data_IF_404605732508
#
_entry.id   IF_404605732508
#
_cell.length_a   1.000
_cell.length_b   1.000
_cell.length_c   1.000
_cell.angle_alpha   90.00
_cell.angle_beta   90.00
_cell.angle_gamma   90.00
#
_symmetry.space_group_name_H-M   'P 1'
#
loop_
_entity.id
_entity.type
_entity.pdbx_description
1 polymer ?
#
# COMPACT_ATOMS: atom_id res chain seq x y z
N UNK A 1 -52.47 -45.37 -2.80
CA UNK A 1 -52.53 -43.83 -2.09
C UNK A 1 -51.97 -43.29 -3.62
N UNK A 2 -52.04 -42.21 -3.84
CA UNK A 2 -53.38 -40.84 -3.86
C UNK A 2 -52.99 -40.29 -2.85
N UNK A 3 -52.74 -38.79 -2.33
CA UNK A 3 -52.87 -38.14 -3.45
C UNK A 3 -51.48 -37.39 -2.90
N UNK A 4 -51.25 -35.79 -3.47
CA UNK A 4 -52.38 -35.15 -4.50
C UNK A 4 -51.11 -34.23 -5.39
N UNK A 5 -51.62 -33.23 -6.58
CA UNK A 5 -51.20 -31.93 -6.90
C UNK A 5 -51.17 -30.86 -6.01
N UNK A 6 -50.18 -29.95 -6.44
CA UNK A 6 -50.41 -28.66 -5.94
C UNK A 6 -49.59 -27.47 -6.91
N UNK A 7 -50.65 -26.50 -7.89
CA UNK A 7 -49.65 -25.78 -8.34
C UNK A 7 -50.26 -24.51 -8.27
N UNK A 8 -49.68 -23.89 -7.67
CA UNK A 8 -49.86 -22.42 -7.09
C UNK A 8 -48.11 -21.23 -6.80
N UNK A 9 -48.11 -20.26 -7.35
CA UNK A 9 -48.50 -19.61 -8.65
C UNK A 9 -47.19 -18.64 -8.87
N UNK A 10 -46.95 -18.58 -10.51
CA UNK A 10 -45.97 -17.74 -10.84
C UNK A 10 -46.42 -16.41 -11.07
N UNK A 11 -46.40 -15.78 -10.21
CA UNK A 11 -46.94 -14.22 -10.32
C UNK A 11 -45.79 -13.25 -9.04
N UNK A 12 -45.57 -12.17 -10.11
CA UNK A 12 -44.86 -11.41 -9.19
C UNK A 12 -43.53 -10.84 -9.90
N UNK A 13 -43.51 -11.21 -10.87
CA UNK A 13 -42.19 -10.10 -11.55
C UNK A 13 -42.56 -9.23 -12.85
N UNK A 14 -43.46 -8.58 -12.40
CA UNK A 14 -43.99 -7.19 -13.31
C UNK A 14 -44.62 -5.81 -12.94
N UNK A 15 -43.90 -5.36 -11.98
CA UNK A 15 -44.31 -4.18 -11.06
C UNK A 15 -43.05 -2.92 -11.07
N UNK A 16 -41.84 -3.27 -10.90
CA UNK A 16 -40.27 -2.53 -11.30
C UNK A 16 -39.99 -2.25 -12.37
N UNK A 17 -40.77 -1.64 -13.46
CA UNK A 17 -40.72 -1.54 -15.05
C UNK A 17 -41.34 -0.24 -15.16
N UNK A 18 -41.87 0.39 -13.85
CA UNK A 18 -42.55 1.75 -14.39
C UNK A 18 -42.38 2.63 -13.77
N UNK A 19 -41.11 3.49 -13.93
CA UNK A 19 -40.39 4.30 -13.13
C UNK A 19 -39.41 4.72 -14.22
N UNK A 20 -39.30 4.98 -15.56
CA UNK A 20 -38.83 5.20 -16.82
C UNK A 20 -38.84 6.20 -17.37
N UNK A 21 -40.25 7.25 -16.59
CA UNK A 21 -40.43 8.23 -17.46
C UNK A 21 -41.08 9.36 -16.90
N UNK A 22 -40.40 9.80 -15.49
CA UNK A 22 -40.70 10.90 -15.00
C UNK A 22 -39.16 12.01 -15.18
N UNK A 23 -38.55 11.21 -15.89
CA UNK A 23 -37.27 12.47 -16.23
C UNK A 23 -37.33 13.38 -17.77
N UNK A 24 -38.35 13.36 -17.80
CA UNK A 24 -38.46 14.64 -18.84
C UNK A 24 -39.21 15.92 -18.63
N UNK A 25 -37.76 16.27 -17.70
CA UNK A 25 -38.21 17.15 -16.37
C UNK A 25 -37.35 18.50 -16.21
N UNK A 26 -35.43 18.21 -16.82
CA UNK A 26 -34.79 19.50 -16.15
C UNK A 26 -34.23 19.51 -17.27
N UNK A 27 -34.53 20.44 -17.63
CA UNK A 27 -33.66 21.39 -18.46
C UNK A 27 -32.92 22.59 -18.03
N UNK A 28 -32.51 22.14 -16.45
CA UNK A 28 -31.91 23.27 -15.40
C UNK A 28 -30.61 23.16 -15.62
N UNK A 29 -30.01 24.58 -15.32
CA UNK A 29 -28.67 24.78 -15.21
C UNK A 29 -27.59 23.44 -15.03
N UNK A 30 -26.70 23.32 -15.53
CA UNK A 30 -25.56 22.61 -15.68
C UNK A 30 -24.48 22.88 -14.48
N UNK A 31 -24.95 24.15 -14.15
CA UNK A 31 -24.35 25.13 -12.87
C UNK A 31 -25.22 24.69 -11.43
N UNK A 32 -26.01 24.15 -11.26
CA UNK A 32 -26.64 23.57 -10.24
C UNK A 32 -26.04 22.76 -9.26
N UNK A 33 -25.66 23.06 -8.09
CA UNK A 33 -24.91 22.51 -7.05
C UNK A 33 -25.34 21.09 -7.26
N UNK A 34 -26.82 20.61 -6.91
CA UNK A 34 -27.28 19.27 -7.46
C UNK A 34 -26.32 18.58 -8.18
N UNK A 35 -26.62 19.38 -9.70
CA UNK A 35 -25.94 18.61 -11.18
C UNK A 35 -24.58 18.18 -10.56
N UNK A 36 -23.53 19.08 -9.84
CA UNK A 36 -22.09 19.14 -9.22
C UNK A 36 -22.11 18.28 -9.08
N UNK A 37 -22.76 17.92 -7.58
CA UNK A 37 -22.94 16.68 -6.91
C UNK A 37 -22.84 15.52 -7.68
N UNK A 38 -24.64 15.38 -8.56
CA UNK A 38 -24.43 14.48 -9.36
C UNK A 38 -23.34 13.58 -10.46
N UNK A 39 -22.95 14.65 -11.08
CA UNK A 39 -21.62 14.51 -12.00
C UNK A 39 -20.47 14.27 -11.43
N UNK A 40 -20.37 14.28 -9.84
CA UNK A 40 -18.89 13.87 -9.27
C UNK A 40 -19.27 12.44 -9.09
N UNK A 41 -20.29 12.21 -8.23
CA UNK A 41 -20.92 10.93 -7.70
C UNK A 41 -21.14 9.58 -8.63
N UNK A 42 -21.28 10.68 -10.28
CA UNK A 42 -21.24 9.69 -11.59
C UNK A 42 -19.99 9.52 -12.16
N UNK A 43 -19.20 10.39 -11.88
CA UNK A 43 -18.07 10.05 -12.06
C UNK A 43 -16.72 8.81 -11.42
N UNK A 44 -17.01 8.96 -9.94
CA UNK A 44 -16.41 8.33 -9.24
C UNK A 44 -16.93 6.46 -9.53
N UNK A 45 -18.68 6.71 -9.85
CA UNK A 45 -19.14 5.42 -10.29
C UNK A 45 -19.28 4.58 -11.22
N UNK A 46 -18.19 5.40 -12.51
CA UNK A 46 -17.41 5.30 -13.45
C UNK A 46 -15.94 4.78 -13.57
N UNK A 47 -15.19 4.62 -12.22
CA UNK A 47 -14.08 4.96 -11.92
C UNK A 47 -13.15 6.02 -12.89
N UNK A 48 -13.85 7.21 -12.91
CA UNK A 48 -13.10 8.00 -14.07
C UNK A 48 -12.99 9.16 -12.92
N UNK A 49 -11.49 8.57 -11.81
CA UNK A 49 -11.78 9.25 -10.73
C UNK A 49 -10.64 10.85 -11.30
N UNK A 50 -9.91 10.85 -12.31
CA UNK A 50 -9.73 12.22 -12.54
C UNK A 50 -10.77 13.15 -12.70
N UNK A 51 -11.87 12.96 -13.41
CA UNK A 51 -12.87 13.42 -13.48
C UNK A 51 -13.63 14.11 -11.93
N UNK A 52 -13.81 12.84 -11.10
CA UNK A 52 -14.40 13.25 -9.87
C UNK A 52 -13.62 14.56 -8.96
N UNK A 53 -11.95 13.95 -8.66
CA UNK A 53 -10.96 14.72 -8.44
C UNK A 53 -11.02 16.57 -8.82
N UNK A 54 -10.97 16.51 -10.33
CA UNK A 54 -11.57 17.69 -11.11
C UNK A 54 -13.18 18.29 -10.97
N UNK A 55 -13.86 17.99 -10.39
CA UNK A 55 -15.52 18.27 -9.62
C UNK A 55 -15.35 18.67 -8.71
N UNK A 56 -15.04 18.18 -7.75
CA UNK A 56 -14.82 18.32 -6.24
C UNK A 56 -13.67 19.38 -5.68
N UNK A 57 -12.87 19.34 -6.95
CA UNK A 57 -11.80 20.60 -6.22
C UNK A 57 -12.61 22.12 -7.39
N UNK A 58 -13.36 22.14 -7.75
CA UNK A 58 -14.23 23.19 -8.30
C UNK A 58 -15.46 24.10 -7.19
N UNK A 59 -14.64 25.09 -7.29
CA UNK A 59 -15.80 26.17 -6.08
C UNK A 59 -17.27 25.71 -6.52
N UNK A 60 -17.55 25.52 -7.56
CA UNK A 60 -18.99 25.45 -7.22
C UNK A 60 -19.88 23.97 -7.30
N UNK A 61 -18.80 23.11 -7.79
CA UNK A 61 -19.53 21.81 -6.56
C UNK A 61 -18.64 21.64 -5.17
N UNK A 62 -17.75 22.14 -4.58
CA UNK A 62 -17.34 21.84 -3.29
C UNK A 62 -18.64 22.58 -2.55
N UNK A 63 -19.03 24.01 -2.77
CA UNK A 63 -20.94 23.93 -1.75
C UNK A 63 -21.98 23.04 -2.25
N UNK A 64 -22.23 21.94 -2.85
CA UNK A 64 -23.15 20.91 -3.09
C UNK A 64 -23.19 19.66 -2.19
N UNK A 65 -21.72 19.69 -1.34
CA UNK A 65 -21.07 18.86 0.06
C UNK A 65 -21.13 19.37 0.98
N UNK A 66 -21.25 18.73 2.41
CA UNK A 66 -20.12 18.94 3.79
C UNK A 66 -18.80 18.88 3.23
N UNK A 67 -18.25 19.35 4.36
CA UNK A 67 -16.87 19.18 4.51
C UNK A 67 -16.40 17.61 4.62
N UNK A 68 -16.99 16.73 5.86
CA UNK A 68 -16.83 15.38 5.08
C UNK A 68 -17.20 14.54 4.27
N UNK A 69 -18.52 15.25 3.35
CA UNK A 69 -18.88 14.43 2.35
C UNK A 69 -17.89 14.50 1.01
N UNK A 70 -17.02 16.07 0.99
CA UNK A 70 -16.27 16.58 0.32
C UNK A 70 -14.99 15.30 0.83
N UNK A 71 -14.73 15.34 1.79
CA UNK A 71 -13.30 14.44 1.96
C UNK A 71 -13.45 13.37 1.84
N UNK A 72 -14.77 12.45 2.22
CA UNK A 72 -14.91 11.38 1.63
C UNK A 72 -14.87 10.88 0.13
N UNK A 73 -15.58 11.59 -0.42
CA UNK A 73 -15.72 11.38 -2.22
C UNK A 73 -14.20 11.36 -2.45
N UNK A 74 -13.18 12.70 -1.96
CA UNK A 74 -11.86 12.56 -1.83
C UNK A 74 -11.09 11.49 -2.04
N UNK A 75 -11.01 10.88 -0.85
CA UNK A 75 -10.38 9.88 -0.20
C UNK A 75 -10.89 8.65 -1.58
N UNK A 76 -12.30 7.87 -1.73
CA UNK A 76 -12.53 7.25 -2.46
C UNK A 76 -12.21 7.67 -3.82
N UNK A 77 -12.06 8.57 -4.51
CA UNK A 77 -11.57 8.78 -6.02
C UNK A 77 -9.70 8.35 -5.63
N UNK A 78 -9.24 8.78 -4.92
CA UNK A 78 -7.83 8.73 -4.72
C UNK A 78 -7.48 6.95 -4.18
N UNK A 79 -8.26 6.31 -3.82
CA UNK A 79 -8.26 4.76 -3.65
C UNK A 79 -8.63 4.22 -4.83
N UNK A 80 -9.64 4.43 -5.58
CA UNK A 80 -10.09 4.26 -7.02
C UNK A 80 -8.88 4.22 -7.85
N UNK A 81 -8.30 5.83 -7.99
CA UNK A 81 -7.11 5.96 -8.69
C UNK A 81 -5.75 5.35 -8.05
N UNK A 82 -5.18 5.14 -7.46
CA UNK A 82 -4.61 4.25 -7.30
C UNK A 82 -4.21 2.26 -7.46
N UNK A 83 -5.72 2.10 -8.29
CA UNK A 83 -5.93 0.84 -8.61
C UNK A 83 -7.24 0.11 -7.66
N UNK A 84 -7.58 0.34 -6.62
CA UNK A 84 -8.23 0.01 -6.17
C UNK A 84 -9.73 0.14 -5.39
N UNK A 85 -10.41 -0.93 -6.05
CA UNK A 85 -12.22 -0.56 -5.22
C UNK A 85 -12.35 -0.92 -3.95
N UNK A 86 -12.91 -0.20 -3.08
CA UNK A 86 -12.97 -0.46 -1.53
C UNK A 86 -14.09 -1.74 -1.76
N UNK A 87 -14.78 -1.86 -2.56
CA UNK A 87 -16.09 -2.91 -2.41
C UNK A 87 -15.22 -4.61 -3.23
N UNK A 88 -13.73 -4.61 -3.95
CA UNK A 88 -13.10 -5.62 -3.88
C UNK A 88 -11.80 -5.65 -2.47
N UNK A 89 -11.85 -4.97 -1.77
CA UNK A 89 -10.70 -4.68 -0.67
C UNK A 89 -11.81 -5.63 0.23
N UNK A 90 -12.64 -5.08 0.32
CA UNK A 90 -13.57 -6.09 1.42
C UNK A 90 -14.13 -7.24 1.21
N UNK A 91 -14.01 -7.79 -0.21
CA UNK A 91 -14.14 -8.42 -0.77
C UNK A 91 -13.10 -10.12 -0.41
N UNK A 92 -11.70 -9.53 -0.85
CA UNK A 92 -10.63 -9.95 -0.14
C UNK A 92 -10.56 -10.31 1.39
N UNK A 93 -10.70 -9.56 1.60
CA UNK A 93 -10.95 -9.55 3.51
C UNK A 93 -11.46 -10.60 3.44
N UNK A 94 -12.82 -10.35 3.50
CA UNK A 94 -14.27 -11.28 3.22
C UNK A 94 -14.44 -13.08 3.02
N UNK A 95 -13.43 -13.28 1.62
CA UNK A 95 -13.05 -14.03 1.64
C UNK A 95 -11.79 -15.04 1.89
N UNK A 96 -10.66 -14.17 2.86
CA UNK A 96 -9.53 -14.80 3.06
C UNK A 96 -9.94 -16.27 3.74
N UNK A 97 -11.03 -16.03 4.53
CA UNK A 97 -10.89 -17.36 5.72
C UNK A 97 -11.73 -18.69 4.87
N UNK A 98 -12.21 -18.54 3.67
CA UNK A 98 -12.95 -19.58 3.30
C UNK A 98 -12.02 -21.09 2.29
N UNK A 99 -10.55 -20.58 2.53
CA UNK A 99 -9.18 -22.16 2.41
C UNK A 99 -8.55 -22.67 2.98
N UNK A 100 -8.92 -23.56 3.80
CA UNK A 100 -8.19 -24.43 4.79
C UNK A 100 -6.44 -24.28 4.88
N UNK A 101 -5.63 -23.79 3.41
CA UNK A 101 -4.77 -24.20 3.08
C UNK A 101 -3.85 -23.57 2.82
N UNK A 102 -4.44 -22.43 3.05
CA UNK A 102 -3.04 -20.88 3.12
C UNK A 102 -3.59 -19.89 3.76
N UNK A 103 -2.86 -19.58 4.95
CA UNK A 103 -2.98 -18.26 6.12
C UNK A 103 -3.35 -17.09 4.78
N UNK A 104 -4.75 -16.50 6.09
CA UNK A 104 -5.75 -15.69 5.76
C UNK A 104 -4.59 -14.16 5.35
N UNK A 105 -3.65 -13.91 6.09
CA UNK A 105 -2.19 -12.39 5.87
C UNK A 105 -1.90 -12.53 5.12
N UNK A 106 -1.64 -13.93 4.35
CA UNK A 106 -0.42 -14.29 2.85
C UNK A 106 -1.21 -14.02 2.18
N UNK A 107 -2.58 -14.08 2.38
CA UNK A 107 -3.84 -14.03 0.94
C UNK A 107 -4.15 -12.22 0.69
N UNK A 108 -3.87 -12.09 1.91
CA UNK A 108 -4.31 -10.36 1.94
C UNK A 108 -3.18 -9.42 1.66
N UNK A 109 -2.34 -9.49 1.81
CA UNK A 109 -1.11 -9.26 1.63
C UNK A 109 -0.43 -9.45 -0.38
N UNK A 110 -1.02 -10.52 -0.91
CA UNK A 110 -1.06 -11.15 -2.16
C UNK A 110 -2.29 -10.13 -3.13
N UNK A 111 -3.23 -10.33 -2.46
CA UNK A 111 -4.33 -10.02 -3.01
C UNK A 111 -4.24 -7.82 -2.98
N UNK A 112 -3.61 -7.42 -2.35
CA UNK A 112 -3.33 -6.04 -2.14
C UNK A 112 -2.10 -5.26 -2.98
N UNK A 113 -1.23 -6.45 -2.94
CA UNK A 113 0.01 -6.46 -3.86
C UNK A 113 -0.41 -6.54 -5.39
N UNK A 114 -0.86 -7.37 -5.93
CA UNK A 114 -1.71 -7.37 -7.10
C UNK A 114 -2.25 -6.44 -7.47
N UNK A 115 -2.23 -5.30 -7.01
CA UNK A 115 -3.61 -4.49 -7.09
C UNK A 115 -2.74 -3.31 -7.13
N UNK A 116 -1.51 -3.06 -6.66
CA UNK A 116 -0.56 -2.19 -6.41
C UNK A 116 -0.32 -1.78 -7.66
N UNK A 117 -0.48 -0.72 -8.55
CA UNK A 117 -0.64 -0.22 -9.93
C UNK A 117 0.87 1.09 -9.37
N UNK A 118 1.69 1.23 -10.36
CA UNK A 118 2.71 2.09 -9.98
C UNK A 118 1.99 3.53 -10.55
N UNK A 119 2.12 4.32 -9.08
CA UNK A 119 2.28 6.00 -9.08
C UNK A 119 0.98 5.29 -8.01
N UNK A 120 0.46 4.46 -7.06
CA UNK A 120 -0.77 3.85 -6.30
C UNK A 120 -0.04 4.40 -5.11
N UNK A 121 0.62 4.86 -3.98
CA UNK A 121 1.14 4.53 -3.18
C UNK A 121 1.01 6.62 -2.45
N UNK A 122 1.02 6.96 -3.32
CA UNK A 122 0.49 8.75 -3.25
C UNK A 122 -0.65 8.89 -3.13
N UNK A 123 -1.35 8.43 -4.11
CA UNK A 123 -2.67 8.69 -4.10
C UNK A 123 -3.90 7.48 -2.16
N UNK A 124 -2.87 6.95 -2.29
CA UNK A 124 -3.22 6.24 -0.88
C UNK A 124 -2.97 7.01 0.07
N UNK A 125 -2.04 7.85 0.14
CA UNK A 125 -1.24 8.62 1.13
C UNK A 125 -2.55 9.74 1.00
N UNK A 126 -2.86 10.12 0.07
CA UNK A 126 -3.89 11.64 0.02
C UNK A 126 -5.18 11.12 0.17
N UNK A 127 -5.62 9.75 0.44
CA UNK A 127 -6.78 9.42 0.60
C UNK A 127 -6.19 9.09 2.70
N UNK A 128 -5.50 8.91 2.94
CA UNK A 128 -5.15 8.79 4.27
C UNK A 128 -5.54 10.07 4.76
N UNK A 129 -4.61 10.86 4.00
CA UNK A 129 -4.70 12.59 4.44
C UNK A 129 -5.90 12.85 4.46
N UNK A 130 -7.18 12.80 4.07
CA UNK A 130 -8.51 13.01 3.42
C UNK A 130 -9.54 12.36 4.71
N UNK A 131 -8.55 11.07 5.03
CA UNK A 131 -9.49 10.98 6.36
C UNK A 131 -8.91 11.51 8.00
N UNK A 132 -7.71 11.47 7.59
CA UNK A 132 -7.35 12.27 8.43
C UNK A 132 -7.96 13.77 8.76
N UNK A 133 -7.97 14.51 7.75
CA UNK A 133 -9.07 16.14 7.86
C UNK A 133 -10.25 15.85 8.73
N UNK A 134 -10.61 14.38 8.04
CA UNK A 134 -12.38 14.84 8.37
C UNK A 134 -12.67 13.58 10.23
N UNK A 135 -11.52 13.31 10.97
CA UNK A 135 -11.03 13.10 11.78
C UNK A 135 -10.53 13.61 12.89
N UNK A 136 -9.54 14.59 12.40
CA UNK A 136 -8.64 15.32 13.55
C UNK A 136 -8.47 16.42 13.29
N UNK A 137 -10.10 17.36 12.96
CA UNK A 137 -10.30 18.72 12.82
C UNK A 137 -10.04 19.25 13.99
N UNK A 138 -9.47 20.58 14.58
CA UNK A 138 -8.85 20.93 16.03
C UNK A 138 -10.42 20.96 17.37
N UNK A 139 -11.52 20.65 16.55
CA UNK A 139 -12.53 20.56 17.90
C UNK A 139 -12.82 19.45 18.29
N UNK A 140 -12.18 18.12 17.96
CA UNK A 140 -13.37 17.15 18.77
C UNK A 140 -12.45 15.78 18.91
N UNK A 141 -11.54 15.33 18.11
CA UNK A 141 -10.94 13.79 18.52
C UNK A 141 -9.55 13.56 18.41
N UNK A 142 -8.85 13.19 19.78
CA UNK A 142 -7.52 12.70 19.59
C UNK A 142 -6.85 13.32 19.32
N UNK A 143 -5.40 12.60 19.54
CA UNK A 143 -4.10 13.27 18.38
C UNK A 143 -3.81 11.98 17.07
N UNK A 144 -4.38 11.23 17.32
CA UNK A 144 -4.32 10.16 16.26
C UNK A 144 -5.12 9.10 16.15
N UNK A 145 -5.20 8.48 14.36
CA UNK A 145 -7.19 8.07 13.64
C UNK A 145 -7.38 7.18 14.65
N UNK A 146 -6.30 6.03 15.56
CA UNK A 146 -6.77 5.39 16.00
C UNK A 146 -7.46 5.47 17.49
N UNK A 147 -6.84 6.72 17.96
CA UNK A 147 -7.93 7.37 19.19
C UNK A 147 -9.19 7.67 18.66
N UNK A 148 -9.26 8.76 17.38
CA UNK A 148 -10.65 9.01 17.20
C UNK A 148 -11.79 7.73 16.64
N UNK A 149 -11.16 6.92 16.19
CA UNK A 149 -11.76 5.85 15.80
C UNK A 149 -12.03 4.58 17.07
N UNK A 150 -12.01 5.10 18.19
CA UNK A 150 -11.83 3.98 19.38
C UNK A 150 -14.03 3.62 19.33
N UNK A 151 -14.54 2.53 20.18
CA UNK A 151 -14.83 2.02 20.32
C UNK A 151 -15.97 3.40 21.26
N UNK A 152 -15.40 3.81 22.10
CA UNK A 152 -15.89 4.72 23.03
C UNK A 152 -16.26 6.09 22.41
N UNK A 153 -15.82 6.47 21.70
CA UNK A 153 -15.71 7.90 20.50
C UNK A 153 -16.69 7.33 19.61
N UNK A 154 -16.73 6.26 18.87
CA UNK A 154 -17.53 6.15 17.68
C UNK A 154 -19.15 6.37 17.74
N UNK A 155 -19.86 6.73 19.29
CA UNK A 155 -21.07 7.28 19.51
C UNK A 155 -20.98 9.07 19.28
N UNK A 156 -20.06 9.90 18.65
CA UNK A 156 -20.22 11.08 18.94
C UNK A 156 -19.02 11.42 17.38
N UNK A 157 -18.73 10.05 16.56
CA UNK A 157 -18.81 10.35 15.01
C UNK A 157 -20.15 10.19 14.36
N UNK A 158 -20.02 11.48 13.50
CA UNK A 158 -21.04 11.53 12.16
C UNK A 158 -20.66 10.31 11.38
N UNK A 159 -21.68 9.94 10.29
CA UNK A 159 -21.81 8.16 9.58
C UNK A 159 -20.50 8.34 8.97
N UNK A 160 -20.45 9.59 8.05
CA UNK A 160 -19.38 9.52 7.74
C UNK A 160 -18.02 9.91 8.20
N UNK A 161 -18.08 10.20 9.43
CA UNK A 161 -16.47 9.92 10.28
C UNK A 161 -16.56 8.51 10.20
N UNK A 162 -17.41 7.39 10.37
CA UNK A 162 -17.27 6.21 10.93
C UNK A 162 -17.10 5.29 9.45
N UNK A 163 -17.43 5.83 8.59
CA UNK A 163 -17.00 5.22 7.19
C UNK A 163 -15.94 5.86 6.94
N UNK A 164 -15.35 6.82 7.43
CA UNK A 164 -13.81 7.48 6.71
C UNK A 164 -13.02 6.63 8.31
N UNK A 165 -13.25 6.06 9.33
CA UNK A 165 -12.60 5.29 9.98
C UNK A 165 -12.28 3.85 9.70
N UNK A 166 -13.38 2.81 8.91
CA UNK A 166 -13.59 1.87 8.84
C UNK A 166 -12.88 1.83 7.52
N UNK A 167 -12.71 2.52 6.40
CA UNK A 167 -11.86 3.03 5.02
C UNK A 167 -10.61 3.47 5.48
N UNK A 168 -10.30 4.27 6.32
CA UNK A 168 -9.11 3.89 6.80
C UNK A 168 -8.42 3.15 7.53
N UNK A 169 -8.77 1.91 7.78
CA UNK A 169 -7.82 0.66 8.40
C UNK A 169 -7.76 -0.05 7.15
N UNK A 170 -9.04 -0.33 6.33
CA UNK A 170 -9.05 -0.88 5.07
C UNK A 170 -7.81 -0.36 4.01
N UNK A 171 -7.31 1.02 4.10
CA UNK A 171 -6.34 1.77 3.43
C UNK A 171 -4.73 1.46 3.84
N UNK A 172 -4.60 0.96 5.08
CA UNK A 172 -3.56 1.06 5.71
C UNK A 172 -3.04 -0.52 5.97
N UNK A 173 -4.41 -1.22 5.77
CA UNK A 173 -3.88 -2.95 5.26
C UNK A 173 -3.42 -2.36 3.20
N UNK A 174 -3.92 -2.00 2.79
CA UNK A 174 -2.91 -1.51 1.40
C UNK A 174 -2.05 -0.90 1.38
N UNK A 175 -1.72 -0.08 1.91
CA UNK A 175 -0.58 0.79 2.27
C UNK A 175 0.37 -0.33 2.80
N UNK A 176 0.35 -0.91 3.88
CA UNK A 176 1.38 -1.90 4.58
C UNK A 176 1.78 -3.35 3.12
N UNK A 177 0.88 -3.39 2.31
CA UNK A 177 0.86 -4.73 1.47
C UNK A 177 1.52 -4.09 0.32
N UNK A 178 1.31 -2.98 -0.22
CA UNK A 178 1.95 -2.12 -1.10
C UNK A 178 3.40 -2.25 -1.03
N UNK A 179 3.54 -1.48 0.70
CA UNK A 179 5.03 -1.31 0.80
C UNK A 179 6.00 -2.93 0.96
N UNK A 180 5.39 -3.86 1.22
CA UNK A 180 6.14 -5.43 1.17
C UNK A 180 5.95 -5.49 -0.38
N UNK A 181 5.29 -5.24 -1.44
CA UNK A 181 5.11 -5.29 -2.80
C UNK A 181 6.62 -4.41 -3.10
N UNK A 182 6.29 -2.92 -2.79
CA UNK A 182 7.84 -2.62 -3.61
C UNK A 182 9.01 -2.85 -2.85
N UNK A 183 9.04 -3.40 -1.49
CA UNK A 183 10.21 -4.00 -1.34
C UNK A 183 10.84 -4.91 -1.61
N UNK A 184 9.80 -5.74 -2.45
CA UNK A 184 10.32 -7.42 -2.67
C UNK A 184 10.51 -6.84 -4.24
N UNK A 185 10.01 -5.76 -4.98
CA UNK A 185 10.71 -5.37 -6.22
C UNK A 185 9.42 -5.03 -7.36
N UNK A 186 8.25 -4.32 -6.70
CA UNK A 186 6.97 -3.90 -7.17
C UNK A 186 6.18 -4.72 -7.76
N UNK A 187 5.74 -4.61 -8.76
CA UNK A 187 4.89 -5.36 -9.76
C UNK A 187 5.78 -6.36 -10.29
N UNK A 188 7.35 -6.48 -10.49
CA UNK A 188 8.43 -7.21 -11.15
C UNK A 188 8.65 -8.23 -9.87
N UNK A 189 8.52 -7.98 -8.79
CA UNK A 189 8.86 -8.99 -7.38
C UNK A 189 7.32 -9.64 -7.27
N UNK A 190 6.23 -9.76 -7.65
CA UNK A 190 5.23 -10.09 -7.02
C UNK A 190 5.18 -11.44 -6.86
N UNK A 191 5.89 -11.82 -7.74
CA UNK A 191 6.07 -13.59 -7.82
C UNK A 191 7.17 -13.99 -6.95
N UNK A 192 7.84 -13.53 -6.38
CA UNK A 192 9.01 -13.70 -5.67
C UNK A 192 8.42 -13.24 -4.24
N UNK A 193 7.05 -12.44 -4.13
CA UNK A 193 6.36 -12.08 -2.96
C UNK A 193 5.61 -13.10 -2.36
N UNK A 194 4.65 -13.61 -3.79
CA UNK A 194 3.83 -14.79 -3.11
C UNK A 194 4.76 -15.94 -2.91
N UNK A 195 5.41 -15.80 -3.54
CA UNK A 195 7.18 -17.15 -3.24
C UNK A 195 7.06 -17.05 -2.11
N UNK A 196 7.52 -15.82 -1.21
CA UNK A 196 7.87 -15.64 0.10
C UNK A 196 6.65 -16.04 0.83
N UNK A 197 5.61 -15.40 0.79
CA UNK A 197 4.35 -15.24 1.87
C UNK A 197 4.16 -16.83 1.73
N UNK A 198 3.64 -17.65 0.51
CA UNK A 198 3.50 -19.03 0.60
C UNK A 198 4.09 -20.04 1.43
N UNK A 199 5.46 -19.25 2.19
CA UNK A 199 6.49 -19.92 2.94
C UNK A 199 6.92 -21.58 1.96
N UNK A 200 6.93 -21.76 0.84
CA UNK A 200 6.96 -22.57 -0.44
C UNK A 200 8.76 -23.13 0.03
N UNK A 201 8.52 -24.60 -0.05
CA UNK A 201 9.85 -25.33 -0.15
C UNK A 201 10.42 -25.42 -1.76
N UNK A 202 9.32 -25.14 -3.14
CA UNK A 202 9.75 -24.70 -4.37
C UNK A 202 10.42 -23.81 -4.66
N UNK A 203 10.98 -23.24 -3.81
CA UNK A 203 11.85 -21.91 -4.29
C UNK A 203 13.59 -22.22 -5.21
N UNK A 204 13.52 -21.56 -6.27
CA UNK A 204 14.59 -21.86 -6.88
C UNK A 204 15.53 -21.02 -6.25
N UNK A 205 16.54 -20.39 -7.10
CA UNK A 205 17.99 -19.96 -6.90
C UNK A 205 18.13 -18.13 -6.39
N UNK A 206 16.30 -17.89 -6.19
CA UNK A 206 15.97 -16.51 -5.84
C UNK A 206 16.06 -16.67 -4.58
N UNK A 207 15.71 -17.98 -3.46
CA UNK A 207 15.10 -16.83 -2.19
C UNK A 207 15.50 -18.46 -1.54
N UNK A 208 17.09 -18.48 -0.64
CA UNK A 208 17.02 -19.32 0.40
C UNK A 208 16.30 -18.91 1.72
N UNK A 209 14.99 -19.00 2.18
CA UNK A 209 14.96 -17.91 3.47
C UNK A 209 15.01 -19.57 4.62
N UNK A 210 16.31 -20.36 4.10
CA UNK A 210 15.65 -21.83 5.44
C UNK A 210 17.26 -22.27 5.39
N UNK A 211 18.11 -21.66 5.01
CA UNK A 211 19.71 -21.83 5.51
C UNK A 211 20.09 -22.93 4.95
N UNK A 212 20.33 -23.19 3.33
CA UNK A 212 20.53 -23.64 2.46
C UNK A 212 22.43 -22.83 1.61
N UNK A 213 22.21 -21.86 2.36
CA UNK A 213 23.33 -20.80 1.47
C UNK A 213 23.47 -20.13 0.61
N UNK A 214 22.12 -19.39 0.09
CA UNK A 214 22.64 -18.57 -1.52
C UNK A 214 21.85 -17.16 -0.52
N UNK A 215 21.18 -16.67 -1.38
CA UNK A 215 20.81 -14.99 -0.99
C UNK A 215 19.21 -14.82 -1.46
N UNK A 216 18.45 -14.18 -0.67
CA UNK A 216 17.21 -14.78 -1.32
C UNK A 216 16.41 -12.98 -1.06
N UNK A 217 15.48 -12.94 -1.58
CA UNK A 217 14.51 -11.57 -1.66
C UNK A 217 14.26 -11.06 -0.16
N UNK A 218 13.66 -11.57 0.63
CA UNK A 218 13.80 -11.36 1.92
C UNK A 218 14.82 -10.71 2.46
N UNK A 219 16.13 -11.54 2.73
CA UNK A 219 17.53 -11.22 2.74
C UNK A 219 18.10 -10.32 2.06
N UNK A 220 17.76 -10.16 1.04
CA UNK A 220 18.39 -8.72 0.04
C UNK A 220 17.98 -7.96 0.44
N UNK A 221 16.44 -7.77 0.44
CA UNK A 221 16.03 -6.41 1.01
C UNK A 221 16.05 -6.14 2.35
N UNK A 222 16.35 -7.37 3.42
CA UNK A 222 16.49 -6.83 4.78
C UNK A 222 18.49 -6.39 4.97
N UNK A 223 18.98 -7.25 3.82
CA UNK A 223 20.31 -6.41 3.96
C UNK A 223 20.16 -4.91 3.82
N UNK A 224 19.71 -4.50 2.35
CA UNK A 224 19.30 -3.53 2.08
C UNK A 224 18.82 -2.03 3.32
N UNK A 225 17.95 -3.05 3.95
CA UNK A 225 17.28 -2.13 5.10
C UNK A 225 17.76 -2.00 6.18
N UNK A 226 18.86 -2.64 6.61
CA UNK A 226 20.05 -2.78 7.55
C UNK A 226 20.93 -1.50 7.12
N UNK A 227 21.54 -1.72 5.81
CA UNK A 227 22.51 -0.93 5.25
C UNK A 227 22.08 0.85 5.05
N UNK A 228 20.32 0.90 5.09
CA UNK A 228 19.51 2.20 4.67
C UNK A 228 19.86 2.25 5.94
N UNK A 229 19.75 2.20 7.44
CA UNK A 229 19.38 1.99 8.80
C UNK A 229 20.73 2.52 9.10
N UNK A 230 21.58 1.34 9.14
CA UNK A 230 23.62 1.73 9.66
C UNK A 230 24.29 1.21 8.44
N UNK A 231 24.75 2.65 8.08
CA UNK A 231 26.18 1.64 7.05
C UNK A 231 27.27 1.41 7.02
N UNK A 232 27.10 0.62 8.46
CA UNK A 232 28.54 -0.16 9.05
C UNK A 232 27.64 -1.84 9.58
N UNK A 233 26.70 -2.26 9.03
CA UNK A 233 26.04 -3.32 8.91
C UNK A 233 26.38 -3.70 7.71
N UNK A 234 27.36 -4.85 7.97
CA UNK A 234 28.04 -6.04 7.07
C UNK A 234 26.49 -7.24 5.78
N UNK A 235 25.54 -6.74 6.47
CA UNK A 235 24.42 -7.48 6.22
C UNK A 235 24.63 -9.32 6.80
N UNK A 236 25.81 -9.36 7.45
CA UNK A 236 25.68 -11.05 8.18
C UNK A 236 25.78 -11.72 7.48
N UNK A 237 26.27 -11.84 6.11
CA UNK A 237 26.20 -13.03 4.99
C UNK A 237 27.42 -12.87 4.30
N UNK A 238 28.02 -14.28 3.59
CA UNK A 238 28.85 -14.24 2.85
C UNK A 238 28.46 -14.03 1.16
N UNK A 239 27.39 -14.42 1.02
CA UNK A 239 26.83 -14.41 -0.32
C UNK A 239 26.13 -12.76 -0.78
N UNK A 240 25.77 -11.76 0.55
CA UNK A 240 25.31 -10.76 0.02
C UNK A 240 26.12 -9.36 1.17
N UNK A 241 26.69 -8.06 0.70
CA UNK A 241 27.00 -7.07 0.75
C UNK A 241 26.27 -5.93 0.68
N UNK A 242 25.99 -5.19 1.25
CA UNK A 242 25.45 -3.51 0.96
C UNK A 242 26.46 -2.55 1.36
N UNK A 243 26.06 -1.72 0.11
CA UNK A 243 27.14 -0.32 0.58
C UNK A 243 26.05 1.08 0.02
N UNK A 244 25.75 2.37 0.77
CA UNK A 244 25.68 3.47 0.50
C UNK A 244 26.27 4.01 -0.83
N UNK A 245 25.74 4.20 -1.37
CA UNK A 245 25.89 4.62 -2.89
C UNK A 245 26.85 6.38 -2.52
N UNK A 246 27.06 7.44 -3.31
CA UNK A 246 26.59 8.73 -3.11
C UNK A 246 25.74 9.48 -3.00
N UNK A 247 25.44 10.41 -2.31
CA UNK A 247 24.49 11.15 -2.00
C UNK A 247 23.77 12.15 -3.71
N UNK A 248 22.65 12.27 -3.63
CA UNK A 248 21.71 12.22 -4.84
C UNK A 248 20.55 13.49 -4.43
N UNK A 249 21.02 14.36 -5.66
CA UNK A 249 19.55 15.57 -4.63
C UNK A 249 18.74 15.46 -5.92
N UNK A 250 17.62 14.82 -5.15
CA UNK A 250 16.25 14.87 -5.95
C UNK A 250 15.60 16.03 -5.94
N UNK A 251 15.22 16.81 -6.92
CA UNK A 251 14.43 18.48 -7.61
C UNK A 251 13.41 17.32 -7.49
N UNK A 252 12.52 17.08 -7.19
CA UNK A 252 10.46 17.38 -7.40
C UNK A 252 9.92 18.55 -7.62
N UNK A 253 8.57 18.33 -8.72
CA UNK A 253 8.22 19.64 -9.16
C UNK A 253 7.59 20.61 -7.53
N UNK A 254 7.80 21.74 -7.54
CA UNK A 254 7.10 22.49 -6.44
C UNK A 254 7.69 22.42 -4.92
N UNK A 255 8.61 21.49 -5.26
CA UNK A 255 9.58 20.86 -3.64
C UNK A 255 10.73 21.39 -3.10
N UNK A 256 11.47 22.14 -1.88
CA UNK A 256 12.98 22.08 -2.11
C UNK A 256 13.28 20.39 -2.32
N UNK A 257 14.79 20.45 -2.76
CA UNK A 257 15.35 19.61 -2.89
C UNK A 257 15.95 18.81 -2.21
N UNK A 258 15.69 17.19 -2.52
CA UNK A 258 15.82 16.23 -1.15
C UNK A 258 17.42 15.76 -1.54
N UNK A 259 18.27 15.58 -0.49
CA UNK A 259 19.44 14.44 -0.42
C UNK A 259 18.88 12.90 0.09
N UNK A 260 19.29 12.11 -0.65
CA UNK A 260 18.79 10.86 -0.65
C UNK A 260 20.22 10.47 -1.00
N UNK A 261 20.67 9.12 -0.17
CA UNK A 261 21.69 8.10 -0.37
C UNK A 261 20.83 7.11 -0.90
N UNK A 262 21.45 6.52 -2.12
CA UNK A 262 20.80 5.26 -2.72
C UNK A 262 21.58 4.09 -2.09
N UNK A 263 20.71 2.98 -1.59
CA UNK A 263 21.39 2.00 -1.04
C UNK A 263 21.71 1.02 -1.81
N UNK A 264 23.12 0.08 -2.33
CA UNK A 264 23.21 -0.65 -3.44
C UNK A 264 23.45 -2.23 -2.65
N UNK A 265 22.98 -3.09 -3.23
CA UNK A 265 23.11 -4.48 -2.50
C UNK A 265 24.25 -5.18 -3.48
N UNK A 266 25.13 -5.89 -2.98
CA UNK A 266 25.82 -6.91 -4.35
C UNK A 266 25.50 -8.25 -3.73
N UNK A 267 25.46 -9.17 -4.69
CA UNK A 267 25.05 -10.55 -4.54
C UNK A 267 26.11 -11.57 -4.89
N UNK A 268 26.69 -11.80 -4.34
CA UNK A 268 27.72 -12.98 -4.70
C UNK A 268 26.96 -13.96 -5.97
N UNK A 269 27.35 -14.01 -6.56
CA UNK A 269 26.31 -15.56 -8.00
C UNK A 269 27.47 -16.69 -7.55
N UNK A 270 26.28 -17.67 -6.81
CA UNK A 270 27.26 -19.22 -7.44
C UNK A 270 26.63 -19.62 -8.41
N UNK A 271 27.72 -21.00 -9.33
CA UNK A 271 27.54 -21.30 -10.12
C UNK A 271 26.09 -21.89 -10.82
N UNK A 272 25.97 -22.23 -9.76
CA UNK A 272 24.19 -22.88 -9.73
C UNK A 272 23.09 -21.55 -10.17
N UNK A 273 22.79 -20.61 -9.43
CA UNK A 273 22.14 -19.29 -9.59
C UNK A 273 22.02 -18.86 -11.20
N UNK A 274 23.41 -18.95 -11.51
CA UNK A 274 24.22 -18.08 -12.68
C UNK A 274 23.25 -18.89 -14.09
N UNK A 275 22.75 -20.14 -13.79
CA UNK A 275 22.25 -21.42 -15.46
C UNK A 275 20.79 -20.37 -15.13
N UNK A 276 19.42 -19.98 -14.32
CA UNK A 276 18.20 -19.68 -13.97
C UNK A 276 18.46 -18.19 -14.54
N UNK A 277 19.64 -17.31 -13.84
CA UNK A 277 19.88 -15.69 -14.58
C UNK A 277 20.23 -15.51 -15.65
N UNK A 278 20.56 -17.15 -16.49
CA UNK A 278 21.35 -16.45 -17.78
C UNK A 278 20.13 -15.80 -18.79
N UNK A 279 19.27 -15.90 -18.41
CA UNK A 279 18.36 -14.92 -19.54
C UNK A 279 18.12 -13.52 -19.17
N UNK A 280 18.65 -12.92 -18.02
CA UNK A 280 19.19 -11.69 -17.84
C UNK A 280 20.59 -11.31 -18.27
N UNK A 281 20.98 -10.49 -18.87
CA UNK A 281 22.37 -9.72 -19.68
C UNK A 281 22.51 -9.10 -18.37
N UNK A 282 23.85 -8.91 -17.55
CA UNK A 282 23.67 -8.12 -16.29
C UNK A 282 25.14 -8.15 -15.67
N UNK A 283 25.55 -9.59 -15.57
CA UNK A 283 26.68 -10.09 -14.67
C UNK A 283 27.88 -9.32 -14.76
N UNK A 284 28.54 -8.82 -13.53
CA UNK A 284 29.67 -8.61 -13.27
C UNK A 284 30.77 -9.58 -12.72
N UNK A 285 31.16 -10.05 -13.54
CA UNK A 285 32.51 -11.43 -13.05
C UNK A 285 31.70 -12.59 -12.17
N UNK A 286 31.25 -12.75 -10.72
CA UNK A 286 30.34 -13.81 -10.05
C UNK A 286 29.55 -12.61 -9.23
N UNK A 287 29.32 -11.61 -9.78
CA UNK A 287 28.30 -10.55 -8.52
C UNK A 287 27.10 -10.06 -9.50
N UNK A 288 25.94 -9.85 -9.05
CA UNK A 288 25.01 -9.36 -9.57
C UNK A 288 24.67 -7.91 -8.43
N UNK A 289 24.27 -6.76 -8.62
CA UNK A 289 24.34 -5.38 -8.67
C UNK A 289 22.71 -5.09 -8.38
N UNK A 290 22.09 -4.11 -7.32
CA UNK A 290 20.63 -4.10 -7.42
C UNK A 290 20.97 -2.74 -6.16
N UNK A 291 20.60 -1.16 -7.03
CA UNK A 291 19.71 -0.41 -5.91
C UNK A 291 18.46 -1.09 -5.73
N UNK A 292 17.79 -0.95 -4.35
CA UNK A 292 16.87 -1.26 -3.82
C UNK A 292 16.23 -0.14 -2.74
N UNK A 293 16.25 1.13 -2.34
CA UNK A 293 16.14 1.81 -1.65
C UNK A 293 16.73 3.06 -1.58
N UNK A 294 15.85 4.26 -0.95
CA UNK A 294 16.77 5.64 -0.20
C UNK A 294 16.61 5.75 0.92
N UNK A 295 17.81 6.04 1.40
CA UNK A 295 17.95 6.63 3.15
C UNK A 295 18.15 7.91 2.86
N UNK A 296 17.36 8.80 3.90
CA UNK A 296 17.17 10.39 4.21
C UNK A 296 18.79 10.65 4.80
N UNK A 297 19.13 12.20 4.51
CA UNK A 297 20.07 12.82 5.26
C UNK A 297 19.04 14.15 5.99
N UNK A 298 19.92 13.96 6.54
CA UNK A 298 19.21 15.28 7.61
C UNK A 298 20.19 16.12 8.53
N UNK A 299 20.80 17.73 7.21
CA UNK A 299 21.72 18.62 8.25
C UNK A 299 22.90 18.06 8.20
N UNK A 300 23.48 16.99 7.49
CA UNK A 300 24.72 16.42 7.43
C UNK A 300 24.99 14.93 8.67
N UNK A 301 23.89 14.65 9.38
CA UNK A 301 23.52 13.48 9.97
C UNK A 301 22.57 12.73 9.08
N UNK A 302 23.04 11.46 8.77
CA UNK A 302 21.96 10.42 8.72
C UNK A 302 20.67 10.22 9.16
N UNK A 303 19.91 10.37 9.06
CA UNK A 303 18.50 10.06 9.61
C UNK A 303 18.43 8.69 9.29
N UNK A 304 17.64 7.79 10.00
CA UNK A 304 17.91 6.23 9.83
C UNK A 304 16.88 5.85 9.16
N UNK A 305 15.56 7.38 8.54
CA UNK A 305 14.24 6.79 7.67
C UNK A 305 14.80 6.27 6.38
N UNK A 306 14.05 4.92 6.23
CA UNK A 306 13.81 4.08 4.99
C UNK A 306 12.55 5.10 4.22
N UNK A 307 13.19 5.73 3.15
CA UNK A 307 12.45 6.28 2.42
C UNK A 307 11.60 5.08 1.21
N UNK A 308 10.15 4.94 1.11
CA UNK A 308 9.69 3.85 0.22
C UNK A 308 9.85 4.67 -1.56
N UNK A 309 9.86 3.27 -2.08
CA UNK A 309 10.58 3.63 -3.74
C UNK A 309 9.88 2.91 -4.42
N UNK A 310 9.33 3.70 -5.88
CA UNK A 310 8.47 3.22 -6.61
C UNK A 310 9.32 3.10 -8.11
N UNK A 311 9.97 2.10 -8.57
CA UNK A 311 10.04 2.03 -9.55
C UNK A 311 11.52 3.06 -10.10
N UNK A 312 11.91 3.45 -10.91
CA UNK A 312 12.63 3.94 -11.06
C UNK A 312 13.24 5.44 -11.52
N UNK A 313 14.08 6.36 -11.29
CA UNK A 313 13.64 7.83 -11.53
C UNK A 313 14.89 8.48 -11.95
N UNK A 314 15.05 9.68 -12.63
CA UNK A 314 16.38 10.27 -12.85
C UNK A 314 16.36 11.54 -11.25
N UNK A 315 16.67 12.24 -10.81
CA UNK A 315 16.97 13.25 -9.92
C UNK A 315 15.80 14.10 -10.17
N UNK A 316 15.83 14.64 -11.63
CA UNK A 316 14.71 15.32 -11.57
C UNK A 316 13.06 14.98 -11.69
N UNK A 317 12.96 13.23 -11.01
CA UNK A 317 11.90 12.61 -11.10
C UNK A 317 11.38 12.30 -12.62
N UNK A 318 12.01 12.13 -13.34
CA UNK A 318 11.73 11.73 -14.75
C UNK A 318 12.05 10.15 -14.77
N UNK A 319 10.79 9.34 -14.76
CA UNK A 319 10.51 8.39 -15.25
C UNK A 319 12.27 7.48 -15.81
N UNK A 320 12.86 6.16 -15.41
CA UNK A 320 14.03 5.75 -16.19
C UNK A 320 13.59 4.30 -16.06
N UNK A 321 14.45 3.48 -17.24
CA UNK A 321 14.51 2.01 -17.03
C UNK A 321 15.79 1.96 -15.87
N UNK A 322 15.45 0.62 -14.90
CA UNK A 322 16.23 -0.21 -13.91
C UNK A 322 18.01 0.14 -14.35
N UNK A 323 18.66 0.36 -13.46
CA UNK A 323 19.85 0.53 -14.08
C UNK A 323 20.38 -0.83 -13.41
N UNK A 324 19.62 -2.24 -13.79
CA UNK A 324 20.39 -3.34 -13.78
C UNK A 324 21.53 -4.01 -14.06
N UNK A 325 22.57 -3.13 -15.32
CA UNK A 325 23.38 -3.59 -15.78
C UNK A 325 25.05 -2.69 -14.88
N UNK A 326 26.06 -3.18 -15.21
CA UNK A 326 26.72 -2.72 -14.89
C UNK A 326 27.41 -1.39 -15.68
N UNK A 327 26.97 -0.98 -17.27
CA UNK A 327 27.29 0.05 -17.90
C UNK A 327 26.27 1.11 -17.42
N UNK A 328 25.11 0.60 -16.51
CA UNK A 328 24.10 1.88 -16.32
C UNK A 328 24.89 2.69 -15.07
N UNK A 329 25.43 1.92 -13.94
CA UNK A 329 26.21 2.08 -12.92
C UNK A 329 27.45 3.42 -13.03
N UNK A 330 28.24 3.31 -13.87
CA UNK A 330 29.14 3.60 -14.57
C UNK A 330 28.78 5.46 -15.02
N UNK A 331 27.65 5.43 -15.76
CA UNK A 331 26.74 6.71 -15.76
C UNK A 331 25.68 7.26 -15.23
N UNK A 332 25.38 6.65 -14.18
CA UNK A 332 24.30 6.47 -13.72
C UNK A 332 23.66 7.90 -13.26
N UNK A 333 22.12 8.07 -14.24
CA UNK A 333 21.41 9.18 -13.64
C UNK A 333 20.10 8.40 -12.89
N UNK A 334 20.12 7.46 -12.96
CA UNK A 334 18.93 6.45 -12.59
C UNK A 334 18.83 5.80 -11.15
N UNK A 335 17.76 5.51 -10.45
CA UNK A 335 17.84 5.83 -9.35
C UNK A 335 16.41 5.06 -8.73
N UNK A 336 16.27 4.08 -7.59
CA UNK A 336 14.67 3.69 -7.30
C UNK A 336 14.12 5.43 -6.91
N UNK A 337 13.01 5.19 -7.37
CA UNK A 337 12.34 6.99 -6.95
C UNK A 337 11.60 6.74 -6.23
N UNK A 338 12.14 7.86 -5.22
CA UNK A 338 11.22 8.17 -3.75
C UNK A 338 10.11 8.44 -3.95
N UNK A 339 8.97 7.97 -3.26
CA UNK A 339 7.56 8.47 -2.73
C UNK A 339 7.65 9.26 -2.13
N UNK A 340 6.90 10.59 -2.77
CA UNK A 340 6.52 11.56 -2.31
C UNK A 340 4.89 12.63 -2.91
N UNK A 341 4.52 12.69 -1.07
CA UNK A 341 3.74 12.94 -1.62
C UNK A 341 3.07 14.49 -1.64
N UNK A 342 1.93 15.37 -1.39
CA UNK A 342 1.22 15.96 -1.72
C UNK A 342 1.73 17.60 -1.48
N UNK A 343 2.29 17.19 0.03
CA UNK A 343 3.28 18.07 0.89
C UNK A 343 4.69 18.52 0.70
N UNK A 344 5.14 17.90 -0.27
CA UNK A 344 6.55 17.83 -0.74
C UNK A 344 7.24 16.79 0.11
N UNK A 345 6.47 15.87 1.47
CA UNK A 345 7.30 14.93 2.30
C UNK A 345 7.54 13.47 1.73
N UNK A 346 8.83 13.15 2.22
CA UNK A 346 9.03 11.41 1.64
C UNK A 346 8.06 10.66 2.40
N UNK A 347 7.71 9.66 2.13
CA UNK A 347 6.94 8.72 2.60
C UNK A 347 8.17 7.35 2.80
N UNK A 348 8.02 7.08 4.10
CA UNK A 348 8.91 6.22 4.62
C UNK A 348 8.07 5.00 4.88
N UNK A 349 9.41 3.81 4.84
CA UNK A 349 8.37 2.85 5.74
C UNK A 349 7.64 2.42 6.79
N UNK A 350 8.39 3.81 8.00
CA UNK A 350 7.50 3.91 9.31
C UNK A 350 6.08 4.42 8.90
N UNK A 351 6.08 5.17 7.86
CA UNK A 351 4.67 6.01 7.69
C UNK A 351 3.77 4.84 6.87
N UNK A 352 3.94 3.92 5.47
CA UNK A 352 3.13 2.88 5.57
C UNK A 352 2.87 1.76 6.21
N UNK A 353 4.11 0.82 6.64
CA UNK A 353 3.94 -0.36 7.35
C UNK A 353 4.39 -0.32 8.82
N UNK A 354 4.75 0.43 9.28
CA UNK A 354 5.52 0.52 10.81
C UNK A 354 3.92 0.68 11.15
N UNK A 355 3.41 2.61 11.43
CA UNK A 355 2.41 3.31 11.34
C UNK A 355 0.67 2.44 11.62
N UNK A 356 0.66 1.71 9.88
CA UNK A 356 -0.52 0.74 9.64
C UNK A 356 -0.86 -0.65 10.97
N UNK A 357 0.46 -1.26 10.75
CA UNK A 357 0.53 -2.24 11.51
C UNK A 357 0.14 -2.12 13.05
N UNK A 358 0.61 -0.83 13.68
CA UNK A 358 0.31 -0.36 14.65
C UNK A 358 -0.37 0.57 15.63
N UNK A 359 -0.86 0.93 14.42
CA UNK A 359 -1.90 1.74 14.71
C UNK A 359 -3.36 1.91 13.66
N UNK A 360 -2.97 1.83 12.87
CA UNK A 360 -4.22 2.38 11.37
C UNK A 360 -5.02 0.78 11.27
N UNK A 361 -4.65 0.01 11.54
CA UNK A 361 -5.72 -1.14 11.15
C UNK A 361 -6.38 -1.47 12.22
N UNK A 362 -6.09 -1.37 13.84
CA UNK A 362 -6.64 -0.99 14.71
C UNK A 362 -8.24 -0.10 14.66
N UNK A 363 -8.19 0.73 13.56
CA UNK A 363 -9.81 1.45 13.18
C UNK A 363 -10.04 0.51 12.37
N UNK A 364 -9.90 -0.45 11.62
CA UNK A 364 -10.69 -1.30 11.30
C UNK A 364 -11.46 -2.17 12.05
N UNK A 365 -10.71 -2.72 13.56
CA UNK A 365 -11.26 -3.83 14.01
C UNK A 365 -12.32 -3.39 14.72
N UNK A 366 -12.36 -2.11 15.20
CA UNK A 366 -13.27 -0.99 16.01
C UNK A 366 -14.85 -0.79 15.66
N UNK A 367 -14.43 -1.20 14.14
CA UNK A 367 -16.18 -0.82 13.32
C UNK A 367 -16.33 -1.68 12.80
N UNK A 368 -15.78 -2.64 13.08
CA UNK A 368 -16.70 -4.07 12.45
C UNK A 368 -17.68 -5.00 13.83
N UNK A 369 -18.91 -5.54 13.00
CA UNK A 369 -19.25 -6.52 14.25
C UNK A 369 -18.60 -7.05 15.53
N UNK A 370 -19.22 -6.88 16.72
CA UNK A 370 -18.70 -7.61 18.03
C UNK A 370 -18.15 -8.65 17.65
N UNK A 371 -18.82 -9.57 16.91
CA UNK A 371 -18.78 -11.28 17.09
C UNK A 371 -17.44 -11.20 15.64
N UNK A 372 -17.24 -10.13 14.74
CA UNK A 372 -16.21 -10.46 14.33
C UNK A 372 -15.01 -9.76 15.08
N UNK A 373 -15.21 -8.77 15.45
CA UNK A 373 -13.77 -7.82 16.43
C UNK A 373 -13.28 -9.22 16.84
N UNK A 374 -13.28 -10.00 17.95
CA UNK A 374 -12.71 -11.14 18.41
C UNK A 374 -11.44 -11.81 17.83
N UNK A 375 -12.29 -12.04 16.91
CA UNK A 375 -11.85 -12.80 15.46
C UNK A 375 -10.71 -12.26 14.76
N UNK A 376 -11.06 -11.16 13.99
CA UNK A 376 -9.93 -10.30 13.12
C UNK A 376 -8.83 -10.03 14.21
N UNK A 377 -9.23 -9.43 15.78
CA UNK A 377 -8.29 -9.16 16.63
C UNK A 377 -7.24 -10.43 16.56
N UNK A 378 -7.29 -11.35 17.28
CA UNK A 378 -7.03 -12.17 17.01
C UNK A 378 -5.97 -12.71 15.91
N UNK A 379 -5.98 -12.81 15.15
CA UNK A 379 -5.82 -12.87 13.50
C UNK A 379 -4.49 -11.52 13.17
N UNK A 380 -4.78 -10.57 13.79
CA UNK A 380 -3.84 -9.46 13.27
C UNK A 380 -2.99 -9.55 14.69
N UNK A 381 -3.01 -9.70 15.76
CA UNK A 381 -2.07 -10.13 16.95
C UNK A 381 -1.56 -11.11 16.76
N UNK A 382 -1.67 -12.45 16.18
CA UNK A 382 -0.80 -13.37 15.68
C UNK A 382 -0.08 -12.72 14.59
N UNK A 383 -0.60 -12.22 13.29
CA UNK A 383 0.65 -11.66 12.45
C UNK A 383 1.54 -10.43 13.16
N UNK A 384 1.23 -10.05 14.21
CA UNK A 384 2.17 -9.41 15.06
C UNK A 384 3.23 -9.79 15.91
N UNK A 385 2.44 -10.62 15.98
CA UNK A 385 3.54 -11.28 16.95
C UNK A 385 4.31 -12.64 15.97
N UNK A 386 4.14 -12.81 15.13
CA UNK A 386 4.98 -13.29 13.77
C UNK A 386 5.88 -12.47 13.79
N UNK A 387 5.27 -11.00 13.89
CA UNK A 387 6.83 -10.26 13.45
C UNK A 387 7.88 -9.89 14.46
N UNK A 388 7.64 -9.55 15.56
CA UNK A 388 7.73 -9.01 16.76
C UNK A 388 8.53 -10.02 17.76
N UNK A 389 7.74 -11.21 17.03
CA UNK A 389 7.42 -12.12 18.74
C UNK A 389 6.69 -12.11 19.57
N UNK A 390 5.94 -13.05 20.50
CA UNK A 390 4.81 -13.05 21.26
C UNK A 390 5.64 -12.55 23.12
N UNK A 391 5.25 -11.84 23.73
CA UNK A 391 4.17 -10.83 23.23
C UNK A 391 4.58 -9.62 22.64
N UNK A 392 3.55 -8.85 21.60
CA UNK A 392 3.90 -7.60 20.84
C UNK A 392 3.30 -6.66 21.46
N UNK A 393 3.76 -5.70 22.11
CA UNK A 393 3.92 -4.37 22.55
C UNK A 393 3.35 -3.15 21.21
N UNK A 394 4.23 -3.14 20.38
CA UNK A 394 4.87 -2.41 19.30
C UNK A 394 5.83 -3.34 18.36
N UNK A 395 5.02 -3.29 16.90
CA UNK A 395 6.24 -3.43 15.70
C UNK A 395 6.88 -2.10 15.60
N UNK A 396 8.68 -2.85 15.27
CA UNK A 396 9.17 -1.61 14.88
C UNK A 396 9.74 -1.66 13.65
N UNK A 397 10.80 -0.82 12.78
CA UNK A 397 11.62 -1.31 11.68
C UNK A 397 12.60 -2.28 11.91
N UNK A 398 13.28 -2.64 13.02
CA UNK A 398 14.00 -3.64 12.82
C UNK A 398 13.36 -4.66 13.29
N UNK A 399 12.38 -5.16 13.83
CA UNK A 399 11.31 -6.62 14.43
C UNK A 399 10.55 -6.69 12.68
N UNK A 400 10.04 -5.56 11.32
CA UNK A 400 10.25 -5.99 10.35
C UNK A 400 11.67 -6.52 9.33
N UNK A 401 12.65 -5.72 9.31
CA UNK A 401 14.03 -6.14 9.20
C UNK A 401 14.14 -7.30 9.37
N UNK A 402 13.77 -8.19 10.48
CA UNK A 402 14.52 -9.22 11.41
C UNK A 402 13.20 -10.17 10.94
N UNK A 403 11.83 -10.02 10.65
CA UNK A 403 11.14 -10.56 10.10
C UNK A 403 11.60 -10.98 8.84
N UNK A 404 11.47 -10.70 7.81
CA UNK A 404 12.28 -10.96 6.55
C UNK A 404 13.10 -11.82 6.34
N UNK A 405 14.14 -12.16 7.62
CA UNK A 405 14.71 -12.94 7.60
C UNK A 405 14.77 -14.57 8.15
N UNK A 406 13.01 -14.63 8.45
CA UNK A 406 12.43 -15.92 8.37
C UNK A 406 11.21 -16.56 7.88
#
# INVERSE_FOLDING_TARGET
MQLHQGRAGLWGLAVLLGLSLLLVGCSGDKSSEEACRYDAIMALNKGNYDRALNLLDKSACRSAFSEDELLLNRAAAYIGRAGYDILDLVKEIVNADDDDDTKTDARLIEAFAERASGGGMNDLDRATSAYRKMLLDEALLGDTIRAACKESEQRNLSDFQKDACFNNGLLAAAKAAATFSLLFGGSEGLDELKAWLAKSDDLECKVDRNQDGKADQGQITSCALKVAKDPSDDCGSASIAGERGAAINFTPENTDSLELIPVRVEIAIDNTCLAEVSGQTGVVGDKFIRYRMLSEVTAGSYTAAIVDTEGFCQADMTPCDSPDYAAAIANNTCWPCPVINDEGKLITITDTLVTALNEDVDSLVAMLPKDEQEEVQEDLDEFRAEICGAPCDEITEDMIIDYLLR
#
